data_IF_613633027319
#
_entry.id   IF_613633027319
#
_cell.length_a   1.000
_cell.length_b   1.000
_cell.length_c   1.000
_cell.angle_alpha   90.00
_cell.angle_beta   90.00
_cell.angle_gamma   90.00
#
_symmetry.space_group_name_H-M   'P 1'
#
loop_
_entity.id
_entity.type
_entity.pdbx_description
1 polymer ?
#
# COMPACT_ATOMS: atom_id res chain seq x y z
N UNK A 1 -16.88 -29.24 -8.26
CA UNK A 1 -15.43 -29.09 -8.97
C UNK A 1 -14.67 -27.89 -7.90
N UNK A 2 -13.54 -28.71 -7.87
CA UNK A 2 -12.75 -28.26 -6.70
C UNK A 2 -11.22 -28.04 -7.26
N UNK A 3 -10.51 -27.25 -6.87
CA UNK A 3 -9.16 -26.91 -7.29
C UNK A 3 -8.33 -27.62 -6.34
N UNK A 4 -7.24 -28.21 -7.03
CA UNK A 4 -6.04 -28.87 -5.90
C UNK A 4 -5.23 -27.72 -5.56
N UNK A 5 -4.68 -28.15 -4.19
CA UNK A 5 -3.70 -26.61 -4.01
C UNK A 5 -2.59 -26.22 -5.41
N UNK A 6 -2.49 -26.95 -5.86
CA UNK A 6 -1.04 -26.81 -6.94
C UNK A 6 -1.83 -26.06 -8.43
N UNK A 7 -3.17 -26.57 -8.44
CA UNK A 7 -4.00 -26.07 -9.47
C UNK A 7 -4.39 -24.37 -8.74
N UNK A 8 -4.88 -24.13 -7.83
CA UNK A 8 -5.54 -23.22 -6.98
C UNK A 8 -3.98 -21.97 -7.58
N UNK A 9 -3.00 -22.02 -7.04
CA UNK A 9 -1.75 -21.64 -7.20
C UNK A 9 -1.52 -21.33 -8.67
N UNK A 10 -1.12 -22.11 -9.21
CA UNK A 10 -1.47 -21.83 -11.01
C UNK A 10 -2.19 -21.09 -11.23
N UNK A 11 -3.37 -21.48 -11.15
CA UNK A 11 -4.81 -20.10 -11.95
C UNK A 11 -4.90 -18.49 -10.93
N UNK A 12 -4.43 -18.80 -10.00
CA UNK A 12 -4.57 -17.47 -9.01
C UNK A 12 -3.34 -16.49 -9.85
N UNK A 13 -1.98 -17.24 -10.04
CA UNK A 13 -0.91 -16.21 -10.37
C UNK A 13 -1.44 -15.55 -12.41
N UNK A 14 -1.92 -17.05 -13.13
CA UNK A 14 -2.80 -17.11 -14.48
C UNK A 14 -3.21 -15.54 -14.28
N UNK A 15 -4.34 -15.58 -13.33
CA UNK A 15 -5.31 -14.48 -13.32
C UNK A 15 -4.57 -13.32 -12.57
N UNK A 16 -4.04 -13.27 -12.41
CA UNK A 16 -3.09 -12.13 -11.39
C UNK A 16 -2.54 -11.45 -12.77
N UNK A 17 -1.57 -12.35 -13.37
CA UNK A 17 -0.80 -11.68 -14.75
C UNK A 17 -1.43 -11.20 -15.46
N UNK A 18 -2.88 -11.58 -15.74
CA UNK A 18 -3.73 -11.59 -17.07
C UNK A 18 -4.69 -10.28 -16.40
N UNK A 19 -4.61 -9.67 -15.53
CA UNK A 19 -5.10 -8.81 -15.23
C UNK A 19 -4.72 -7.54 -15.14
N UNK A 20 -3.40 -7.60 -14.75
CA UNK A 20 -2.09 -6.73 -14.08
C UNK A 20 -1.76 -6.38 -15.82
N UNK A 21 -1.69 -7.13 -17.14
CA UNK A 21 -1.31 -6.68 -18.01
C UNK A 21 -2.51 -6.32 -18.66
N UNK A 22 -3.97 -6.35 -18.75
CA UNK A 22 -4.76 -5.73 -18.99
C UNK A 22 -5.06 -4.04 -18.91
N UNK A 23 -4.97 -4.24 -17.22
CA UNK A 23 -5.07 -2.63 -16.99
C UNK A 23 -3.70 -1.81 -17.64
N UNK A 24 -2.72 -2.51 -17.87
CA UNK A 24 -1.35 -2.28 -18.08
C UNK A 24 -1.95 -1.64 -19.66
N UNK A 25 -2.31 -2.39 -20.09
CA UNK A 25 -2.69 -1.77 -21.27
C UNK A 25 -3.36 -0.64 -21.49
N UNK A 26 -4.31 -0.04 -20.84
CA UNK A 26 -5.77 0.62 -20.45
C UNK A 26 -4.81 1.75 -19.91
N UNK A 27 -3.84 1.64 -18.65
CA UNK A 27 -3.02 2.95 -18.65
C UNK A 27 -2.32 3.39 -19.47
N UNK A 28 -2.08 2.92 -20.57
CA UNK A 28 -1.25 3.45 -22.07
C UNK A 28 0.52 3.28 -21.63
N UNK A 29 1.13 3.91 -22.85
CA UNK A 29 2.47 3.89 -23.17
C UNK A 29 3.45 3.99 -21.97
N UNK A 30 2.70 4.94 -21.09
CA UNK A 30 4.01 5.52 -20.29
C UNK A 30 3.88 4.45 -19.14
N UNK A 31 2.55 3.58 -18.44
CA UNK A 31 3.17 2.54 -17.76
C UNK A 31 3.56 1.59 -18.04
N UNK A 32 3.95 1.30 -19.10
CA UNK A 32 4.91 -0.30 -19.59
C UNK A 32 6.76 0.60 -19.33
N UNK A 33 6.81 1.66 -19.79
CA UNK A 33 8.25 2.11 -19.81
C UNK A 33 9.04 1.88 -18.10
N UNK A 34 8.19 1.69 -17.38
CA UNK A 34 8.97 1.86 -15.73
C UNK A 34 8.94 0.38 -15.70
N UNK A 35 9.73 -0.60 -15.92
CA UNK A 35 9.87 -2.33 -15.69
C UNK A 35 11.02 -2.74 -14.70
N UNK A 36 12.28 -1.34 -14.93
CA UNK A 36 12.94 -1.27 -13.98
C UNK A 36 13.49 -1.16 -12.51
N UNK A 37 11.66 -0.95 -12.06
CA UNK A 37 11.75 -0.73 -10.17
C UNK A 37 11.18 -2.02 -10.31
N UNK A 38 12.62 -3.62 -9.79
CA UNK A 38 12.25 -4.37 -9.67
C UNK A 38 11.04 -4.85 -8.53
N UNK A 39 11.31 -4.19 -7.80
CA UNK A 39 10.32 -4.23 -6.51
C UNK A 39 9.18 -4.41 -6.56
N UNK A 40 8.27 -3.35 -6.87
CA UNK A 40 6.83 -2.99 -7.11
C UNK A 40 6.39 -3.03 -8.35
N UNK A 41 5.45 -3.41 -8.92
CA UNK A 41 5.37 -3.47 -10.86
C UNK A 41 4.07 -2.71 -10.34
N UNK A 42 3.78 -2.21 -11.60
CA UNK A 42 2.62 -0.99 -11.47
C UNK A 42 2.13 -2.11 -12.75
N UNK A 43 0.48 -1.95 -13.14
CA UNK A 43 -0.81 -1.27 -12.32
C UNK A 43 -0.33 -2.27 -11.05
N UNK A 44 -2.07 -1.70 -10.42
CA UNK A 44 -2.19 -2.51 -9.18
C UNK A 44 -3.90 -2.96 -9.22
N UNK A 45 -3.80 -3.97 -9.33
CA UNK A 45 -5.44 -5.04 -9.47
C UNK A 45 -6.17 -5.06 -7.95
N UNK A 46 -7.47 -4.89 -7.87
CA UNK A 46 -8.45 -5.53 -7.09
C UNK A 46 -8.65 -7.25 -7.19
N UNK A 47 -7.87 -7.38 -6.16
CA UNK A 47 -7.30 -8.82 -5.98
C UNK A 47 -8.91 -9.64 -5.50
N UNK A 48 -10.19 -9.10 -5.32
CA UNK A 48 -11.28 -9.47 -5.34
C UNK A 48 -11.56 -10.28 -6.65
N UNK A 49 -11.40 -9.53 -8.20
CA UNK A 49 -12.04 -9.68 -9.51
C UNK A 49 -11.04 -11.28 -9.26
N UNK A 50 -9.74 -11.63 -9.24
CA UNK A 50 -8.86 -12.60 -8.93
C UNK A 50 -9.79 -13.70 -8.62
N UNK A 51 -10.38 -13.31 -7.12
CA UNK A 51 -11.34 -14.78 -6.67
C UNK A 51 -12.56 -14.97 -6.96
N UNK A 52 -13.05 -13.54 -8.03
CA UNK A 52 -14.38 -13.92 -8.84
C UNK A 52 -13.95 -14.85 -9.84
N UNK A 53 -13.15 -14.07 -10.81
CA UNK A 53 -12.44 -15.45 -12.04
C UNK A 53 -12.11 -16.64 -11.51
N UNK A 54 -11.47 -16.72 -10.10
CA UNK A 54 -11.46 -18.59 -10.04
C UNK A 54 -12.45 -19.09 -9.38
N UNK A 55 -13.36 -18.62 -9.46
CA UNK A 55 -14.90 -19.42 -9.17
C UNK A 55 -15.61 -19.42 -10.35
N UNK A 56 -15.94 -18.38 -11.33
CA UNK A 56 -16.55 -18.81 -12.46
C UNK A 56 -15.41 -19.77 -13.37
N UNK A 57 -14.28 -19.91 -13.41
CA UNK A 57 -13.37 -20.89 -14.06
C UNK A 57 -13.74 -22.11 -13.97
N UNK A 58 -14.15 -22.42 -12.32
CA UNK A 58 -14.86 -23.66 -11.76
C UNK A 58 -16.48 -23.96 -12.57
N UNK A 59 -16.99 -22.85 -13.05
CA UNK A 59 -18.34 -22.84 -13.30
C UNK A 59 -19.27 -22.60 -11.78
N UNK A 60 -18.68 -21.99 -11.16
CA UNK A 60 -19.44 -21.67 -9.83
C UNK A 60 -20.31 -19.93 -10.34
N UNK A 61 -21.64 -20.20 -10.02
CA UNK A 61 -22.00 -18.64 -9.85
C UNK A 61 -21.19 -18.22 -8.15
N UNK A 62 -20.66 -17.14 -8.73
CA UNK A 62 -20.13 -16.04 -7.54
C UNK A 62 -20.72 -14.69 -7.70
N UNK A 63 -21.15 -13.90 -7.00
CA UNK A 63 -20.55 -12.28 -7.29
C UNK A 63 -19.91 -12.17 -6.68
N UNK A 64 -19.22 -10.44 -6.77
CA UNK A 64 -18.50 -9.57 -6.20
C UNK A 64 -18.36 -10.09 -4.86
N UNK A 65 -19.51 -10.13 -4.06
CA UNK A 65 -19.64 -10.16 -2.52
C UNK A 65 -18.52 -11.44 -1.65
N UNK A 66 -19.08 -12.36 -2.25
CA UNK A 66 -18.67 -13.81 -2.61
C UNK A 66 -17.06 -14.02 -2.68
N UNK A 67 -16.69 -12.77 -3.45
CA UNK A 67 -15.16 -13.11 -4.03
C UNK A 67 -14.60 -11.88 -3.07
N UNK A 68 -15.12 -11.02 -2.28
CA UNK A 68 -14.52 -10.23 -0.81
C UNK A 68 -14.44 -11.70 -0.40
N UNK A 69 -15.27 -11.81 0.87
CA UNK A 69 -15.65 -12.99 1.61
C UNK A 69 -14.64 -14.04 1.43
N UNK A 70 -14.41 -14.70 0.06
CA UNK A 70 -13.31 -15.53 0.21
C UNK A 70 -12.27 -15.21 0.12
N UNK A 71 -11.32 -13.94 -0.46
CA UNK A 71 -10.39 -13.31 -0.17
C UNK A 71 -9.95 -12.94 1.25
N UNK A 72 -11.08 -12.36 2.21
CA UNK A 72 -11.13 -11.93 3.50
C UNK A 72 -10.62 -13.11 4.37
N UNK A 73 -11.69 -14.64 3.88
CA UNK A 73 -11.16 -15.53 4.62
C UNK A 73 -9.79 -16.46 4.32
N UNK A 74 -9.54 -16.07 3.04
CA UNK A 74 -8.08 -16.37 2.74
C UNK A 74 -6.96 -15.79 3.69
N UNK A 75 -6.76 -14.15 3.97
CA UNK A 75 -6.45 -13.07 4.50
C UNK A 75 -6.13 -14.00 5.95
N UNK A 76 -7.51 -13.94 6.39
CA UNK A 76 -7.43 -14.42 8.16
C UNK A 76 -6.67 -15.97 8.12
N UNK A 77 -6.85 -16.86 7.35
CA UNK A 77 -5.92 -18.05 7.44
C UNK A 77 -4.41 -17.96 7.39
N UNK A 78 -4.32 -17.25 6.68
CA UNK A 78 -2.48 -16.75 6.18
C UNK A 78 -2.08 -16.07 7.65
N UNK A 79 -3.26 -15.18 8.55
CA UNK A 79 -2.24 -14.61 9.39
C UNK A 79 -2.08 -15.09 10.07
N UNK A 80 -0.77 -14.84 10.95
CA UNK A 80 -0.46 -15.45 12.19
C UNK A 80 -1.09 -14.50 13.28
N UNK A 81 -0.51 -13.17 13.02
CA UNK A 81 -0.54 -12.00 13.80
C UNK A 81 -0.83 -11.01 13.45
N UNK A 82 -1.93 -9.43 14.07
CA UNK A 82 -1.32 -8.62 13.56
C UNK A 82 -1.69 -7.71 14.81
N UNK A 83 -0.41 -6.83 13.93
CA UNK A 83 -0.11 -5.68 15.96
C UNK A 83 0.38 -4.26 15.58
N UNK A 84 0.25 -3.61 15.97
CA UNK A 84 1.17 -2.16 15.82
C UNK A 84 2.41 -2.08 16.00
N UNK A 85 3.21 -1.60 15.70
CA UNK A 85 4.36 -0.95 16.44
C UNK A 85 4.09 -0.23 17.54
N UNK A 86 5.00 -0.32 18.33
CA UNK A 86 5.48 0.22 19.57
C UNK A 86 5.42 2.20 19.42
N UNK A 87 4.51 2.85 19.66
CA UNK A 87 4.10 4.26 20.10
C UNK A 87 3.16 4.72 18.63
N UNK A 88 2.63 3.61 17.77
CA UNK A 88 2.29 4.30 16.51
C UNK A 88 0.82 5.17 16.80
N UNK A 89 -0.18 5.00 17.68
CA UNK A 89 -1.18 5.58 18.16
C UNK A 89 -0.96 7.06 18.76
N UNK A 90 0.21 7.19 19.55
CA UNK A 90 0.90 7.80 20.10
C UNK A 90 1.22 8.97 19.58
N UNK A 91 2.07 8.51 18.29
CA UNK A 91 3.07 9.18 17.46
C UNK A 91 1.63 10.31 16.43
N UNK A 92 0.70 9.46 15.74
CA UNK A 92 -0.54 9.56 14.91
C UNK A 92 -1.52 10.78 15.67
N UNK A 93 -1.57 10.55 17.19
CA UNK A 93 -2.52 11.39 18.20
C UNK A 93 -1.72 12.90 18.31
N UNK A 94 -0.23 12.08 18.60
CA UNK A 94 0.48 13.55 18.43
C UNK A 94 0.40 14.04 17.45
N UNK A 95 0.47 13.95 15.92
CA UNK A 95 0.70 14.92 14.78
C UNK A 95 -0.41 15.76 14.49
N UNK A 96 -1.81 14.58 15.02
CA UNK A 96 -2.97 15.67 15.06
C UNK A 96 -3.41 16.91 16.17
N UNK A 97 -2.56 16.06 17.50
CA UNK A 97 -2.24 17.22 18.16
C UNK A 97 -1.79 19.18 18.10
N UNK A 98 -0.86 18.86 17.10
CA UNK A 98 -0.39 19.97 16.39
C UNK A 98 -0.50 20.59 14.95
N UNK A 99 -1.83 19.84 15.13
CA UNK A 99 -2.97 20.07 14.07
C UNK A 99 -2.68 19.91 12.77
N UNK A 100 -1.36 19.18 12.36
CA UNK A 100 -1.42 18.33 11.11
C UNK A 100 -2.00 17.22 10.68
N UNK A 101 -2.02 17.55 9.18
CA UNK A 101 -2.91 16.89 8.81
C UNK A 101 -2.31 15.19 8.60
N UNK A 102 -2.94 14.22 8.24
CA UNK A 102 -2.33 12.63 8.57
C UNK A 102 -2.92 12.02 7.87
N UNK A 103 -2.44 11.20 6.46
CA UNK A 103 -2.65 10.50 5.15
C UNK A 103 -2.35 9.10 5.07
N UNK A 104 -3.12 7.98 5.09
CA UNK A 104 -2.75 6.98 4.67
C UNK A 104 -2.33 6.93 3.24
N UNK A 105 -1.41 6.35 2.76
CA UNK A 105 -0.98 6.64 0.98
C UNK A 105 -0.34 4.94 0.86
N UNK A 106 -1.21 3.49 0.68
CA UNK A 106 -0.37 2.55 0.93
C UNK A 106 -0.80 1.57 -0.35
N UNK A 107 0.64 1.07 -0.56
CA UNK A 107 0.63 -0.14 -1.53
C UNK A 107 -0.51 -1.29 -0.72
N UNK A 108 -1.46 -1.20 -1.13
CA UNK A 108 -2.32 -2.75 0.24
C UNK A 108 -3.50 -2.57 -0.75
N UNK A 109 -4.11 -3.76 -0.62
CA UNK A 109 -5.21 -4.49 -1.12
C UNK A 109 -6.91 -3.93 0.01
N UNK A 110 -7.57 -3.35 -0.65
CA UNK A 110 -8.58 -2.54 0.27
C UNK A 110 -9.57 -3.65 0.87
N UNK A 111 -9.36 -5.14 0.49
CA UNK A 111 -10.57 -6.08 1.11
C UNK A 111 -9.75 -6.50 2.37
N UNK A 112 -8.22 -6.11 2.62
CA UNK A 112 -7.86 -6.86 3.50
C UNK A 112 -7.61 -5.56 4.15
N UNK A 113 -7.08 -4.49 3.74
CA UNK A 113 -6.68 -3.42 4.96
C UNK A 113 -7.65 -2.65 6.04
N UNK A 114 -9.00 -2.89 4.83
CA UNK A 114 -9.67 -1.72 5.61
C UNK A 114 -10.49 -2.67 6.51
N UNK A 115 -10.69 -3.79 6.72
CA UNK A 115 -11.00 -4.16 8.38
C UNK A 115 -9.91 -4.41 9.26
N UNK A 116 -8.40 -4.66 9.01
CA UNK A 116 -7.53 -4.44 9.51
C UNK A 116 -7.32 -3.17 10.15
N UNK A 117 -7.25 -2.29 9.81
CA UNK A 117 -7.30 -0.93 10.12
C UNK A 117 -8.18 -0.08 11.09
N UNK A 118 -9.40 -0.91 11.01
CA UNK A 118 -10.75 -0.73 11.77
C UNK A 118 -10.52 -1.38 13.01
N UNK A 119 -10.39 -2.97 12.89
CA UNK A 119 -9.64 -4.21 14.13
C UNK A 119 -8.67 -3.16 14.99
N UNK A 120 -7.62 -2.71 14.70
CA UNK A 120 -6.38 -2.02 15.03
C UNK A 120 -7.17 -0.53 15.68
N UNK A 121 -8.07 0.07 14.87
CA UNK A 121 -8.50 1.47 15.61
C UNK A 121 -7.59 2.61 15.45
N UNK A 122 -7.33 2.44 13.87
CA UNK A 122 -6.14 3.42 13.21
C UNK A 122 -7.32 4.35 12.74
N UNK A 123 -8.69 3.98 11.48
CA UNK A 123 -8.94 5.15 10.63
C UNK A 123 -9.67 6.12 11.02
N UNK A 124 -9.42 6.51 12.57
CA UNK A 124 -9.66 7.88 13.12
C UNK A 124 -8.85 8.65 13.30
N UNK A 125 -7.53 8.27 13.38
CA UNK A 125 -6.42 9.20 12.92
C UNK A 125 -5.83 9.86 11.19
N UNK A 126 -6.03 9.14 10.36
CA UNK A 126 -6.38 9.31 9.05
C UNK A 126 -7.35 10.45 8.77
N UNK A 127 -6.82 11.70 8.23
CA UNK A 127 -7.68 12.86 7.02
C UNK A 127 -8.31 11.78 6.17
N UNK A 128 -7.86 10.96 5.44
CA UNK A 128 -8.20 10.41 4.74
C UNK A 128 -6.98 8.73 4.28
N UNK A 129 -7.70 7.68 3.33
CA UNK A 129 -6.96 6.97 3.17
C UNK A 129 -7.14 6.24 1.62
N UNK A 130 -6.02 6.25 0.89
CA UNK A 130 -5.42 5.68 -0.33
C UNK A 130 -5.18 4.59 -0.38
N UNK A 131 -5.84 3.70 -0.46
CA UNK A 131 -5.12 1.92 -0.92
C UNK A 131 -4.83 1.70 -2.38
N UNK A 132 -4.11 1.40 -2.85
CA UNK A 132 -3.95 1.06 -4.28
C UNK A 132 -4.57 0.59 -5.00
N UNK A 133 -4.85 -0.81 -4.28
CA UNK A 133 -6.16 -1.20 -5.04
C UNK A 133 -7.30 -0.81 -5.57
N UNK A 134 -8.15 0.06 -4.64
CA UNK A 134 -8.85 0.92 -5.23
C UNK A 134 -8.93 1.96 -6.43
N UNK A 135 -7.12 2.56 -6.11
CA UNK A 135 -6.86 3.62 -7.21
C UNK A 135 -6.26 2.84 -8.73
N UNK A 136 -5.89 1.79 -8.72
CA UNK A 136 -5.71 0.86 -9.70
C UNK A 136 -4.28 1.57 -10.27
N UNK A 137 -3.65 1.66 -9.33
CA UNK A 137 -2.12 2.46 -9.47
C UNK A 137 -1.30 2.35 -7.84
N UNK A 138 -0.09 2.21 -7.54
CA UNK A 138 0.40 2.23 -6.88
C UNK A 138 1.96 2.87 -7.05
N UNK A 139 1.94 3.20 -5.95
CA UNK A 139 3.70 3.42 -5.22
C UNK A 139 4.79 2.64 -5.85
N UNK A 140 5.82 3.34 -6.97
CA UNK A 140 6.86 4.75 -7.09
C UNK A 140 5.81 4.95 -7.86
N UNK A 141 4.71 5.10 -8.54
CA UNK A 141 4.11 5.92 -9.54
C UNK A 141 3.29 7.19 -9.04
N UNK A 142 3.98 7.89 -9.98
CA UNK A 142 3.58 9.57 -9.01
C UNK A 142 2.36 9.70 -9.17
N UNK A 143 1.45 8.92 -10.19
CA UNK A 143 0.20 9.21 -10.56
C UNK A 143 -0.40 8.78 -8.87
N UNK A 144 -0.35 7.71 -8.25
CA UNK A 144 -0.72 7.63 -7.19
C UNK A 144 -0.98 8.57 -6.01
N UNK A 145 0.45 9.03 -5.56
CA UNK A 145 0.64 10.34 -5.03
C UNK A 145 -0.46 11.84 -5.45
N UNK A 146 -0.09 12.13 -6.75
CA UNK A 146 -0.84 13.16 -7.61
C UNK A 146 -2.24 12.75 -6.53
N UNK A 147 -2.88 11.67 -7.19
CA UNK A 147 -4.59 11.53 -6.34
C UNK A 147 -4.84 12.01 -5.33
N UNK A 148 -3.89 12.25 -4.31
CA UNK A 148 -3.66 12.52 -2.63
C UNK A 148 -4.07 13.97 -2.73
N UNK A 149 -2.31 14.86 -3.84
CA UNK A 149 -2.29 16.09 -3.29
C UNK A 149 -2.97 16.84 -4.03
N UNK A 150 -3.13 16.46 -5.16
CA UNK A 150 -4.68 16.99 -5.93
C UNK A 150 -6.09 16.78 -4.51
N UNK A 151 -6.42 16.04 -4.72
CA UNK A 151 -7.66 15.67 -3.84
C UNK A 151 -7.85 16.79 -2.73
N UNK A 152 -6.46 16.77 -1.89
CA UNK A 152 -6.67 17.77 -0.39
C UNK A 152 -6.21 18.95 -0.73
N UNK A 153 -5.69 19.21 -2.29
CA UNK A 153 -4.49 20.76 -2.06
C UNK A 153 -3.34 20.61 -1.65
N UNK A 154 -3.03 19.32 -0.92
CA UNK A 154 -2.14 19.68 -0.41
C UNK A 154 -0.50 19.76 -1.31
N UNK A 155 0.30 21.16 -0.83
CA UNK A 155 1.36 21.49 -1.28
C UNK A 155 2.88 20.38 -0.75
N UNK A 156 3.36 20.00 -1.94
CA UNK A 156 4.65 18.78 -1.29
C UNK A 156 5.51 19.22 -0.74
N UNK A 157 6.04 20.80 -1.06
CA UNK A 157 6.97 21.03 0.07
C UNK A 157 6.48 21.53 1.43
N UNK A 158 5.60 21.50 1.71
CA UNK A 158 4.56 21.33 3.29
C UNK A 158 4.67 20.00 3.68
N UNK A 159 4.94 18.70 3.26
CA UNK A 159 4.45 17.56 3.05
C UNK A 159 5.90 16.46 3.42
N UNK A 160 5.55 15.91 4.09
CA UNK A 160 6.31 14.75 4.16
C UNK A 160 6.30 13.11 3.79
N UNK A 161 6.36 11.83 3.48
CA UNK A 161 6.03 10.83 2.89
C UNK A 161 7.05 10.03 4.33
N UNK A 162 6.68 9.50 5.28
CA UNK A 162 7.17 8.50 5.93
C UNK A 162 6.76 6.95 5.55
N UNK A 163 8.22 6.40 5.11
CA UNK A 163 7.63 4.95 4.38
C UNK A 163 9.47 3.92 4.90
N UNK A 164 8.62 2.76 4.85
CA UNK A 164 10.03 2.01 4.61
C UNK A 164 10.84 1.16 3.61
N UNK A 165 10.19 1.75 2.48
CA UNK A 165 10.46 1.30 1.42
C UNK A 165 11.05 2.26 0.01
N UNK A 166 12.58 1.62 0.21
CA UNK A 166 13.34 3.24 -0.38
C UNK A 166 12.84 3.36 -2.18
N UNK A 167 12.50 2.27 -2.74
CA UNK A 167 11.56 2.53 -4.22
C UNK A 167 10.32 3.37 -4.17
N UNK A 168 9.34 2.08 -3.45
CA UNK A 168 8.10 2.82 -3.66
C UNK A 168 7.58 3.85 -2.62
N UNK A 169 8.24 4.04 -1.66
CA UNK A 169 7.66 5.23 -0.61
C UNK A 169 8.84 6.37 -0.86
N UNK A 170 10.23 6.59 -0.98
CA UNK A 170 11.07 7.58 -1.11
C UNK A 170 11.07 8.04 -2.40
N UNK A 171 11.77 7.30 -3.29
CA UNK A 171 11.99 7.72 -4.52
C UNK A 171 11.10 8.22 -5.26
N UNK A 172 9.76 7.49 -5.24
CA UNK A 172 8.64 8.13 -5.65
C UNK A 172 7.81 9.54 -4.59
N UNK A 173 8.06 9.29 -3.60
CA UNK A 173 7.24 11.02 -3.01
C UNK A 173 8.67 11.41 -3.55
N UNK A 174 9.84 11.47 -3.55
CA UNK A 174 11.32 12.64 -4.31
C UNK A 174 10.60 13.21 -5.37
N UNK A 175 10.12 12.36 -6.45
CA UNK A 175 9.64 12.71 -7.73
C UNK A 175 8.32 13.55 -7.85
N UNK A 176 7.71 13.97 -6.73
CA UNK A 176 6.58 14.40 -6.63
C UNK A 176 6.57 15.92 -5.50
N UNK A 177 7.90 16.09 -5.20
CA UNK A 177 8.59 17.16 -4.56
C UNK A 177 8.17 17.01 -2.92
N UNK A 178 8.29 15.75 -2.13
CA UNK A 178 7.57 15.60 -1.04
C UNK A 178 8.80 15.53 -0.21
N UNK A 179 8.98 16.53 1.06
CA UNK A 179 10.35 15.80 1.98
C UNK A 179 9.72 14.27 2.32
N UNK A 180 11.22 13.40 2.25
CA UNK A 180 11.01 12.09 2.65
C UNK A 180 11.77 11.59 4.07
N UNK A 181 10.97 10.65 4.84
CA UNK A 181 11.08 10.37 6.15
C UNK A 181 12.02 8.62 5.85
N UNK A 182 12.57 8.20 5.52
CA UNK A 182 12.86 6.27 5.64
C UNK A 182 13.02 6.18 7.07
N UNK A 183 11.92 5.13 7.26
CA UNK A 183 11.94 4.49 8.58
C UNK A 183 12.35 2.80 8.65
N UNK A 184 13.34 2.09 8.71
CA UNK A 184 13.67 0.89 8.36
C UNK A 184 12.85 -0.08 9.50
N UNK A 185 11.81 -1.12 8.41
CA UNK A 185 11.35 -2.31 9.21
C UNK A 185 11.81 -3.69 9.32
N UNK A 186 10.43 -4.72 9.80
CA UNK A 186 11.41 -5.97 9.36
C UNK A 186 10.52 -6.18 8.49
N UNK A 187 10.10 -5.94 7.88
CA UNK A 187 9.28 -5.96 6.26
C UNK A 187 10.00 -4.67 5.20
N UNK A 188 10.89 -3.97 5.36
CA UNK A 188 11.46 -3.44 4.70
C UNK A 188 12.19 -4.07 3.78
N UNK A 189 12.33 -3.84 2.26
CA UNK A 189 13.40 -4.78 1.51
C UNK A 189 14.47 -4.61 1.76
N UNK A 190 15.34 -5.31 1.91
CA UNK A 190 16.54 -5.53 1.46
C UNK A 190 17.45 -4.73 1.17
N UNK A 191 18.23 -3.36 1.44
CA UNK A 191 19.04 -2.47 0.83
C UNK A 191 20.71 -2.66 1.48
N UNK A 192 21.38 -2.46 0.63
CA UNK A 192 22.73 -2.59 0.54
C UNK A 192 23.32 -1.37 1.07
N UNK A 193 22.11 -0.19 0.64
CA UNK A 193 22.81 1.13 0.56
C UNK A 193 21.89 1.54 1.31
N UNK A 194 22.11 3.01 2.33
CA UNK A 194 21.33 3.75 3.12
C UNK A 194 20.44 4.32 2.10
N UNK A 195 18.96 4.56 2.55
CA UNK A 195 17.84 5.38 1.70
C UNK A 195 18.29 6.59 1.09
N UNK A 196 18.30 7.09 0.29
CA UNK A 196 18.34 8.89 -0.29
C UNK A 196 17.14 9.44 0.13
N UNK A 197 17.13 9.76 1.66
CA UNK A 197 15.85 10.36 2.00
C UNK A 197 16.01 11.51 3.61
N UNK A 198 15.09 12.56 3.13
CA UNK A 198 15.48 13.75 4.22
C UNK A 198 15.99 12.91 5.47
N UNK A 199 15.54 12.66 6.14
CA UNK A 199 15.28 11.92 7.25
C UNK A 199 15.39 10.32 7.09
N UNK A 200 16.16 9.62 7.99
CA UNK A 200 16.79 8.08 8.50
C UNK A 200 16.97 7.61 9.28
N UNK A 201 16.01 6.48 9.67
CA UNK A 201 16.24 5.87 10.74
C UNK A 201 16.49 4.27 10.34
N UNK A 202 17.42 3.63 10.55
CA UNK A 202 17.75 2.18 10.40
C UNK A 202 16.99 1.36 11.31
N UNK A 203 15.98 1.79 12.53
CA UNK A 203 15.59 0.76 13.36
C UNK A 203 13.94 1.91 13.13
N UNK A 204 13.16 0.41 13.77
CA UNK A 204 11.52 1.10 14.21
C UNK A 204 12.26 2.04 15.40
N UNK A 205 11.85 3.31 15.56
CA UNK A 205 11.39 4.10 16.47
C UNK A 205 10.84 5.26 16.30
N UNK A 206 9.47 4.99 16.30
CA UNK A 206 8.37 6.22 16.52
C UNK A 206 8.47 6.91 17.58
N UNK A 207 8.87 7.06 18.63
CA UNK A 207 9.00 8.15 19.52
C UNK A 207 10.00 9.09 18.69
N UNK A 208 11.29 8.49 18.14
CA UNK A 208 12.18 9.63 17.68
C UNK A 208 11.64 10.42 16.21
N UNK A 209 10.86 9.11 15.89
CA UNK A 209 9.77 10.01 14.71
C UNK A 209 9.04 11.11 15.07
N UNK A 210 8.36 10.96 16.10
CA UNK A 210 7.89 11.71 16.69
C UNK A 210 8.35 13.19 17.32
N UNK A 211 9.73 12.52 18.11
CA UNK A 211 10.56 13.88 18.02
C UNK A 211 10.69 14.91 17.06
N UNK A 212 11.58 13.94 15.63
CA UNK A 212 12.03 14.70 14.54
C UNK A 212 10.43 15.92 14.57
N UNK A 213 9.23 15.50 14.32
CA UNK A 213 8.19 15.80 13.19
C UNK A 213 7.45 16.71 14.26
N UNK A 214 7.90 17.04 15.29
CA UNK A 214 7.39 17.79 16.70
C UNK A 214 8.26 18.98 17.41
N UNK A 215 9.42 18.38 16.97
CA UNK A 215 9.88 19.07 17.71
C UNK A 215 9.98 20.92 16.93
N UNK A 216 9.67 22.09 17.51
CA UNK A 216 9.68 22.96 17.30
C UNK A 216 10.52 23.91 16.65
#
# INVERSE_FOLDING_TARGET
>A
AVYTAEELKNAYACLTGQKEDALRQEMGPDAAMKKDDAHEAHPEIEIEEVFLALFQKKGVQADIELAIHAGQFFRILSTEYIRLYDGAKELLAALRETGKKVYLLSNAQRIFTAYELKLLGLEPYFDDIFLSSSCKVKKPDTRFFHLLLDKHHILPEESIMIGNDAVSDIKGAKEVGLHTFYIHSNISPDTEKKPDADHVLMQMDLAKVRQILISD
#
